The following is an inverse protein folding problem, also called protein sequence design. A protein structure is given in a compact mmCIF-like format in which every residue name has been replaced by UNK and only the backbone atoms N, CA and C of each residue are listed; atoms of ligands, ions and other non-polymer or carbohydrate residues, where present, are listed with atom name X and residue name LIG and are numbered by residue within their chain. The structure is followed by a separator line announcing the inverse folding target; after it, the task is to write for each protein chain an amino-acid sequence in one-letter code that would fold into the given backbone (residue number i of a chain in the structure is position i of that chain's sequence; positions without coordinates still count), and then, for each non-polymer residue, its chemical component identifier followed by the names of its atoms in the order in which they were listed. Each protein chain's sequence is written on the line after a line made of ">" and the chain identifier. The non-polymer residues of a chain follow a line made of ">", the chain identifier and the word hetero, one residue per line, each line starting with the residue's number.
data_IF_916650151029
#
_entry.id   IF_916650151029
#
_cell.length_a   1.000
_cell.length_b   1.000
_cell.length_c   1.000
_cell.angle_alpha   90.00
_cell.angle_beta   90.00
_cell.angle_gamma   90.00
#
_symmetry.space_group_name_H-M   'P 1'
#
loop_
_entity.id
_entity.type
_entity.pdbx_description
1 polymer ?
#
# COMPACT_ATOMS: atom_id res chain seq x y z
N UNK A 1 -31.85 -24.29 34.35
CA UNK A 1 -33.08 -24.69 34.29
C UNK A 1 -33.78 -23.92 33.32
N UNK A 2 -33.61 -24.54 31.86
CA UNK A 2 -34.72 -24.61 30.52
C UNK A 2 -34.37 -25.89 29.95
N UNK A 3 -35.18 -26.44 30.24
CA UNK A 3 -35.73 -27.98 29.78
C UNK A 3 -36.69 -27.79 28.27
N UNK A 4 -35.71 -27.68 27.48
CA UNK A 4 -36.65 -27.71 25.99
C UNK A 4 -37.60 -28.66 26.11
N UNK A 5 -38.52 -29.10 26.17
CA UNK A 5 -39.40 -29.98 25.93
C UNK A 5 -39.48 -30.29 24.28
N UNK A 6 -39.00 -31.35 23.84
CA UNK A 6 -38.89 -31.78 21.98
C UNK A 6 -40.25 -32.37 22.12
N UNK A 7 -41.14 -31.95 21.55
CA UNK A 7 -42.52 -32.45 21.37
C UNK A 7 -42.24 -34.11 20.35
N UNK A 8 -42.99 -34.71 20.78
CA UNK A 8 -42.54 -36.15 20.25
C UNK A 8 -43.66 -36.62 18.80
N UNK A 9 -44.22 -35.24 18.70
CA UNK A 9 -44.68 -35.48 17.08
C UNK A 9 -43.56 -34.93 15.57
N UNK A 10 -42.76 -34.31 16.47
CA UNK A 10 -41.95 -33.59 15.61
C UNK A 10 -40.75 -34.82 15.39
N UNK A 11 -40.61 -36.07 15.62
CA UNK A 11 -39.73 -37.24 15.77
C UNK A 11 -40.18 -37.92 14.59
N UNK A 12 -41.75 -38.12 14.49
CA UNK A 12 -42.33 -38.95 13.26
C UNK A 12 -42.55 -38.59 12.06
N UNK A 13 -42.59 -37.00 12.02
CA UNK A 13 -42.29 -36.32 10.47
C UNK A 13 -41.27 -36.50 9.55
N UNK A 14 -39.90 -36.59 10.29
CA UNK A 14 -38.59 -36.89 9.85
C UNK A 14 -38.44 -38.09 9.42
N UNK A 15 -39.00 -39.64 9.96
CA UNK A 15 -38.80 -40.55 9.73
C UNK A 15 -39.25 -41.26 8.46
N UNK A 16 -40.41 -40.08 7.04
CA UNK A 16 -40.70 -40.56 6.12
C UNK A 16 -40.20 -40.35 5.22
N UNK A 17 -39.20 -39.21 5.25
CA UNK A 17 -38.44 -38.90 4.03
C UNK A 17 -37.32 -39.19 3.83
N UNK A 18 -38.04 -40.03 2.48
CA UNK A 18 -36.94 -41.11 1.77
C UNK A 18 -35.96 -39.85 0.55
N UNK A 19 -34.96 -39.79 1.07
CA UNK A 19 -34.32 -38.88 0.30
C UNK A 19 -33.76 -39.72 -0.57
N UNK A 20 -33.74 -39.68 -1.91
CA UNK A 20 -33.46 -40.31 -2.97
C UNK A 20 -31.76 -40.16 -2.88
N UNK A 21 -30.59 -41.28 -3.23
CA UNK A 21 -29.57 -41.65 -3.00
C UNK A 21 -28.83 -40.08 -3.68
N UNK A 22 -28.98 -39.86 -4.80
CA UNK A 22 -28.35 -38.76 -5.49
C UNK A 22 -28.41 -37.20 -4.81
N UNK A 23 -29.64 -37.07 -3.82
CA UNK A 23 -29.49 -36.09 -2.86
C UNK A 23 -28.84 -35.88 -1.58
N UNK A 24 -28.78 -37.20 -1.18
CA UNK A 24 -27.83 -37.75 -0.09
C UNK A 24 -26.32 -37.13 -0.50
N UNK A 25 -25.99 -37.69 -1.39
CA UNK A 25 -24.52 -37.74 -2.15
C UNK A 25 -24.28 -36.55 -2.15
N UNK A 26 -25.44 -35.12 -2.70
CA UNK A 26 -25.38 -34.09 -2.74
C UNK A 26 -24.79 -32.90 -1.49
N UNK A 27 -25.79 -33.25 -0.28
CA UNK A 27 -26.04 -33.14 0.99
C UNK A 27 -24.26 -33.42 1.81
N UNK A 28 -24.29 -34.54 1.62
CA UNK A 28 -22.94 -35.10 1.66
C UNK A 28 -21.57 -34.63 1.12
N UNK A 29 -21.80 -34.35 -0.14
CA UNK A 29 -20.87 -33.30 -0.25
C UNK A 29 -20.70 -31.89 -0.52
N UNK A 30 -22.30 -31.22 -0.46
CA UNK A 30 -21.72 -30.37 0.36
C UNK A 30 -20.92 -30.45 1.52
N UNK A 31 -21.40 -30.82 2.47
CA UNK A 31 -21.06 -31.23 4.23
C UNK A 31 -19.78 -31.47 4.25
N UNK A 32 -18.73 -31.97 2.91
CA UNK A 32 -17.52 -32.54 2.80
C UNK A 32 -17.09 -31.15 2.21
N UNK A 33 -17.25 -30.52 1.55
CA UNK A 33 -16.57 -29.37 0.97
C UNK A 33 -16.23 -28.27 2.50
N UNK A 34 -17.66 -28.21 2.82
CA UNK A 34 -17.49 -27.21 4.35
C UNK A 34 -16.88 -27.60 5.28
N UNK A 35 -16.76 -28.97 5.84
CA UNK A 35 -15.97 -29.75 6.55
C UNK A 35 -14.28 -29.47 6.22
N UNK A 36 -14.26 -29.75 5.11
CA UNK A 36 -12.34 -29.22 4.53
C UNK A 36 -12.23 -28.06 4.39
N UNK A 37 -12.77 -26.96 4.32
CA UNK A 37 -12.78 -25.76 4.49
C UNK A 37 -12.67 -25.24 6.08
N UNK A 38 -13.11 -25.80 6.92
CA UNK A 38 -13.17 -25.69 8.63
C UNK A 38 -11.98 -26.70 8.76
N UNK A 39 -11.55 -27.45 8.53
CA UNK A 39 -10.46 -28.11 8.57
C UNK A 39 -9.11 -27.88 8.05
N UNK A 40 -9.02 -27.34 6.79
CA UNK A 40 -8.21 -26.31 7.05
C UNK A 40 -8.14 -24.85 7.48
N UNK A 41 -9.31 -24.39 7.94
CA UNK A 41 -8.98 -23.02 8.33
C UNK A 41 -8.72 -23.67 10.08
N UNK A 42 -8.85 -24.89 10.42
CA UNK A 42 -8.49 -25.11 12.18
C UNK A 42 -7.11 -25.66 12.29
N UNK A 43 -6.41 -26.21 10.72
CA UNK A 43 -4.98 -26.85 11.02
C UNK A 43 -4.62 -25.24 10.76
N UNK A 44 -4.56 -24.39 9.73
CA UNK A 44 -3.34 -23.16 9.97
C UNK A 44 -3.79 -22.97 11.57
N UNK A 45 -4.14 -22.72 12.41
CA UNK A 45 -4.47 -22.33 14.04
C UNK A 45 -3.94 -23.22 15.34
N UNK A 46 -3.44 -24.42 14.76
CA UNK A 46 -2.76 -25.69 15.17
C UNK A 46 -1.44 -25.87 15.45
N UNK A 47 -0.49 -25.08 14.21
CA UNK A 47 0.45 -25.63 13.47
C UNK A 47 1.12 -24.32 14.34
N UNK A 48 1.08 -23.96 15.44
CA UNK A 48 1.87 -22.37 15.98
C UNK A 48 2.39 -21.50 14.96
N UNK A 49 1.59 -20.53 14.15
CA UNK A 49 2.03 -19.53 13.67
C UNK A 49 0.75 -18.61 13.55
N UNK A 50 0.89 -17.36 14.83
CA UNK A 50 -0.43 -16.31 14.46
C UNK A 50 0.08 -15.61 12.76
N UNK A 51 -0.47 -15.06 12.03
CA UNK A 51 -0.33 -14.57 10.95
C UNK A 51 -0.19 -12.93 11.36
N UNK A 52 0.78 -12.89 12.65
CA UNK A 52 0.63 -11.51 13.01
C UNK A 52 2.41 -11.27 13.40
N UNK A 53 3.00 -10.51 12.66
CA UNK A 53 4.30 -9.84 12.78
C UNK A 53 4.79 -10.23 11.33
N UNK A 54 4.18 -9.50 10.55
CA UNK A 54 5.11 -8.97 9.00
C UNK A 54 5.72 -7.78 9.37
N UNK A 55 6.55 -7.79 10.32
CA UNK A 55 7.51 -6.46 10.43
C UNK A 55 9.16 -7.24 10.37
N UNK A 56 9.81 -7.12 9.24
CA UNK A 56 10.60 -7.22 8.89
C UNK A 56 11.31 -6.93 7.33
N UNK A 57 11.82 -5.90 6.66
CA UNK A 57 12.59 -4.49 7.25
C UNK A 57 12.41 -3.68 5.81
N UNK A 58 10.94 -3.37 5.09
CA UNK A 58 11.64 -2.32 4.04
C UNK A 58 10.18 -1.24 4.19
N UNK A 59 9.88 -0.24 4.81
CA UNK A 59 8.95 0.39 4.46
C UNK A 59 9.20 1.21 3.30
N UNK A 60 10.69 1.07 3.27
CA UNK A 60 10.79 2.02 1.43
C UNK A 60 12.36 1.54 1.30
N UNK A 61 12.94 1.04 0.20
CA UNK A 61 14.77 0.97 -0.03
C UNK A 61 15.00 2.46 -0.23
N UNK A 62 16.03 2.96 0.51
CA UNK A 62 16.32 4.25 0.14
C UNK A 62 17.56 4.14 -0.58
N UNK A 63 17.66 4.84 -1.91
CA UNK A 63 19.26 4.99 -2.15
C UNK A 63 19.76 6.72 -1.59
N UNK A 64 20.71 6.34 -1.33
CA UNK A 64 21.34 7.42 -0.42
C UNK A 64 22.55 7.70 -1.44
N UNK A 65 22.95 8.98 -1.81
CA UNK A 65 23.86 9.81 -2.44
C UNK A 65 24.94 10.41 -1.02
N UNK A 66 25.65 10.53 -0.53
CA UNK A 66 26.10 11.54 0.40
C UNK A 66 27.14 12.75 -0.38
N UNK A 67 27.12 13.08 -1.29
CA UNK A 67 27.55 13.99 -1.85
C UNK A 67 26.27 14.85 -2.36
N UNK A 68 25.04 14.95 -1.94
CA UNK A 68 23.67 15.58 -2.33
C UNK A 68 23.52 15.96 -0.93
N UNK A 69 22.46 16.85 -0.78
CA UNK A 69 21.59 17.39 0.55
C UNK A 69 20.61 15.81 0.92
N UNK A 70 20.85 14.80 1.55
CA UNK A 70 20.39 13.69 1.95
C UNK A 70 18.89 13.75 2.05
N UNK A 71 18.34 15.25 2.75
CA UNK A 71 17.06 15.27 3.30
C UNK A 71 16.34 15.60 1.96
N UNK A 72 17.00 16.12 0.87
CA UNK A 72 16.11 16.18 -0.11
C UNK A 72 15.69 14.66 -0.72
N UNK A 73 16.90 13.91 -0.74
CA UNK A 73 17.03 12.51 -1.60
C UNK A 73 15.60 11.70 -0.44
N UNK A 74 15.60 12.03 0.82
CA UNK A 74 14.51 11.43 1.66
C UNK A 74 13.34 11.78 1.16
N UNK A 75 12.97 13.14 1.03
CA UNK A 75 11.48 14.10 0.83
C UNK A 75 11.49 13.29 -0.37
N UNK A 76 12.18 13.26 -1.57
CA UNK A 76 11.86 13.20 -3.19
C UNK A 76 11.15 11.46 -3.22
N UNK A 77 12.08 10.63 -2.15
CA UNK A 77 12.00 9.29 -2.37
C UNK A 77 10.88 8.81 -2.02
N UNK A 78 10.15 9.87 -0.73
CA UNK A 78 9.13 9.09 0.03
C UNK A 78 7.86 10.14 -1.02
N UNK A 79 8.11 10.92 -1.58
CA UNK A 79 6.93 11.83 -2.35
C UNK A 79 6.57 11.05 -3.30
N UNK A 80 7.70 9.85 -4.07
CA UNK A 80 7.73 9.49 -5.08
C UNK A 80 6.76 8.23 -4.99
N UNK A 81 7.15 7.57 -3.65
CA UNK A 81 6.46 5.95 -3.30
C UNK A 81 5.31 6.85 -3.02
N UNK A 82 4.75 7.29 -2.41
CA UNK A 82 2.99 8.28 -1.97
C UNK A 82 2.32 7.66 -3.77
N UNK A 83 3.08 8.82 -4.44
CA UNK A 83 2.59 9.71 -5.42
C UNK A 83 2.52 8.40 -6.20
N UNK A 84 2.98 6.62 -6.49
CA UNK A 84 2.84 5.95 -6.98
C UNK A 84 2.13 5.30 -6.06
N UNK A 85 1.96 4.98 -4.55
CA UNK A 85 1.27 4.42 -4.06
C UNK A 85 2.40 3.07 -4.13
N UNK A 86 3.26 2.65 -3.69
CA UNK A 86 3.97 2.02 -3.03
C UNK A 86 4.45 1.90 -1.62
N UNK A 87 4.17 3.55 -1.21
CA UNK A 87 3.42 3.22 0.22
C UNK A 87 1.95 3.65 0.44
N UNK A 88 1.17 3.09 1.59
CA UNK A 88 -0.51 3.48 1.09
C UNK A 88 -0.73 4.56 1.96
N UNK A 89 -2.12 4.71 1.82
CA UNK A 89 -2.94 5.98 2.46
C UNK A 89 -3.07 5.21 3.98
N UNK A 90 -2.96 6.26 4.71
CA UNK A 90 -3.18 5.61 6.09
C UNK A 90 -1.17 5.09 6.94
N UNK A 91 -1.07 4.50 6.01
CA UNK A 91 0.13 3.49 6.36
C UNK A 91 1.56 4.69 7.42
N UNK A 92 1.66 3.63 8.84
CA UNK A 92 2.55 4.44 9.61
C UNK A 92 3.98 4.23 9.16
N UNK A 93 4.32 5.88 9.20
CA UNK A 93 5.98 5.78 8.65
C UNK A 93 6.74 5.33 10.33
N UNK A 94 7.86 5.13 9.66
CA UNK A 94 8.85 4.60 10.65
C UNK A 94 9.33 6.34 11.28
N UNK A 95 9.70 5.68 12.90
CA UNK A 95 10.13 7.17 13.35
C UNK A 95 11.27 7.86 12.88
N UNK A 96 11.36 9.51 13.16
CA UNK A 96 12.55 9.71 12.76
C UNK A 96 14.02 9.04 13.52
N UNK A 97 13.95 8.29 14.70
CA UNK A 97 15.10 7.69 15.13
C UNK A 97 15.24 6.39 14.74
N UNK A 98 14.28 5.71 14.04
CA UNK A 98 14.18 4.22 13.55
C UNK A 98 14.90 4.39 12.20
N UNK A 99 13.91 5.14 11.49
CA UNK A 99 14.66 5.98 9.86
C UNK A 99 16.36 6.45 9.80
N UNK A 100 16.53 7.11 10.51
CA UNK A 100 17.98 7.28 11.01
C UNK A 100 19.08 6.51 11.74
N UNK A 101 18.01 5.57 12.60
CA UNK A 101 19.45 4.92 12.78
C UNK A 101 19.16 3.56 11.41
N UNK A 102 18.59 3.51 10.94
CA UNK A 102 18.56 2.07 9.62
C UNK A 102 19.08 3.06 7.99
N UNK A 103 19.32 4.29 7.78
CA UNK A 103 20.45 4.76 7.17
C UNK A 103 21.38 5.59 7.61
N UNK A 104 21.89 5.19 9.13
CA UNK A 104 22.63 5.47 9.34
C UNK A 104 23.12 7.21 9.21
N UNK A 105 21.93 7.84 9.38
CA UNK A 105 21.94 9.49 9.28
C UNK A 105 22.22 10.44 10.31
N UNK A 106 22.23 12.07 10.26
CA UNK A 106 21.82 12.32 11.82
C UNK A 106 20.04 12.35 11.44
N UNK A 107 19.66 12.17 12.72
CA UNK A 107 18.16 12.09 13.17
C UNK A 107 17.36 13.88 12.80
N UNK A 108 18.34 14.56 12.81
CA UNK A 108 18.07 16.15 12.66
C UNK A 108 17.52 16.21 10.78
N UNK A 109 18.74 15.18 10.15
CA UNK A 109 18.27 15.39 8.53
C UNK A 109 16.93 14.79 8.45
N UNK A 110 16.16 13.63 8.65
CA UNK A 110 15.04 13.21 8.89
C UNK A 110 13.88 13.87 9.21
N UNK A 111 14.06 14.46 10.40
CA UNK A 111 13.51 15.02 10.78
C UNK A 111 12.74 16.43 10.35
N UNK A 112 13.67 16.49 9.02
CA UNK A 112 13.03 17.88 8.53
C UNK A 112 12.62 17.48 6.78
N UNK A 113 13.09 16.64 6.44
CA UNK A 113 12.33 15.59 5.65
C UNK A 113 10.92 15.05 5.89
N UNK A 114 10.89 14.86 7.08
CA UNK A 114 9.20 14.81 7.69
C UNK A 114 8.85 15.87 7.91
N UNK A 115 8.97 16.82 8.04
CA UNK A 115 8.84 18.06 8.60
C UNK A 115 7.85 18.60 7.00
N UNK A 116 8.77 18.72 5.81
CA UNK A 116 8.29 19.19 4.43
C UNK A 116 7.56 18.06 3.61
N UNK A 117 7.12 17.27 4.04
CA UNK A 117 6.35 16.04 3.76
C UNK A 117 4.97 16.25 4.89
N UNK A 118 4.71 16.55 5.84
CA UNK A 118 3.90 17.77 6.75
C UNK A 118 3.45 18.44 6.05
N UNK A 119 4.54 19.85 5.73
CA UNK A 119 4.04 20.77 4.85
C UNK A 119 3.18 20.89 3.47
N UNK A 120 3.60 19.42 2.75
CA UNK A 120 2.71 18.95 1.40
C UNK A 120 1.62 18.25 1.75
N UNK A 121 1.25 18.01 3.18
CA UNK A 121 0.18 17.52 3.46
C UNK A 121 -0.10 15.95 2.76
N UNK A 122 1.23 15.62 2.86
CA UNK A 122 1.17 13.93 2.54
C UNK A 122 1.21 12.82 3.90
N UNK A 123 1.72 13.97 5.04
CA UNK A 123 1.74 13.22 5.90
C UNK A 123 1.38 14.19 6.90
N UNK A 124 0.86 13.25 7.94
CA UNK A 124 0.20 13.42 9.25
C UNK A 124 1.01 13.35 10.67
N UNK A 125 0.69 13.79 11.79
CA UNK A 125 1.36 13.39 12.90
C UNK A 125 0.09 12.98 14.00
N UNK A 126 -0.11 11.70 14.02
CA UNK A 126 -1.27 11.27 15.33
C UNK A 126 -0.41 11.40 16.18
N UNK A 127 -1.43 12.05 17.74
CA UNK A 127 -0.76 12.74 18.75
C UNK A 127 -0.23 11.24 19.78
N UNK A 128 0.59 11.29 20.35
CA UNK A 128 1.18 9.44 20.73
C UNK A 128 0.95 8.30 19.96
N UNK A 129 1.26 8.66 18.42
CA UNK A 129 0.66 7.42 17.72
C UNK A 129 1.78 7.27 16.72
N UNK A 130 2.82 8.40 16.20
CA UNK A 130 3.27 8.51 15.41
C UNK A 130 3.30 9.27 14.04
N UNK A 131 3.83 8.98 12.97
CA UNK A 131 3.40 9.92 12.06
C UNK A 131 3.12 9.13 11.16
N UNK A 132 1.90 9.05 10.45
CA UNK A 132 1.17 8.21 9.03
C UNK A 132 1.25 9.10 7.69
N UNK A 133 1.23 8.56 6.24
CA UNK A 133 0.34 8.91 5.04
C UNK A 133 -0.87 9.54 5.45
N UNK A 134 -0.99 10.33 4.88
CA UNK A 134 -2.13 11.08 4.31
C UNK A 134 -3.44 9.64 4.40
N UNK A 135 -4.63 9.95 4.52
CA UNK A 135 -5.58 9.29 3.88
C UNK A 135 -6.47 9.64 3.34
N UNK A 136 -6.06 10.61 2.46
CA UNK A 136 -6.73 11.61 1.65
C UNK A 136 -6.22 10.93 0.05
N UNK A 137 -6.57 10.49 -0.50
CA UNK A 137 -6.43 10.00 -1.45
C UNK A 137 -6.41 11.31 -2.75
N UNK A 138 -7.78 12.06 -2.21
CA UNK A 138 -7.52 14.08 -3.20
C UNK A 138 -6.58 14.54 -2.64
N UNK A 139 -5.69 14.68 -1.72
CA UNK A 139 -4.80 15.70 -1.40
C UNK A 139 -3.47 14.86 -2.38
N UNK A 140 -3.21 13.49 -2.15
CA UNK A 140 -2.09 12.67 -3.02
C UNK A 140 -2.39 13.31 -4.73
N UNK A 141 -3.47 13.29 -4.92
CA UNK A 141 -3.91 13.92 -6.44
C UNK A 141 -3.30 15.00 -7.01
N UNK A 142 -3.93 16.30 -5.91
CA UNK A 142 -3.36 17.69 -5.96
C UNK A 142 -2.09 17.76 -6.26
N UNK A 143 -1.43 17.17 -4.76
CA UNK A 143 -0.23 17.02 -4.86
C UNK A 143 1.03 16.94 -6.37
N UNK A 144 0.45 15.87 -6.61
CA UNK A 144 0.90 14.75 -7.65
C UNK A 144 0.35 16.26 -9.12
N UNK A 145 -0.64 16.55 -8.92
CA UNK A 145 -1.10 17.72 -10.30
C UNK A 145 -0.33 19.06 -10.34
N UNK A 146 0.21 19.69 -8.70
CA UNK A 146 0.91 21.03 -8.20
C UNK A 146 2.35 20.32 -8.74
N UNK A 147 3.13 19.13 -8.22
CA UNK A 147 4.27 19.14 -8.43
C UNK A 147 4.73 18.67 -10.07
N UNK A 148 3.97 18.56 -11.16
CA UNK A 148 4.00 18.24 -12.64
C UNK A 148 3.81 19.54 -12.67
N UNK A 149 2.99 20.62 -12.59
CA UNK A 149 2.80 21.97 -13.12
C UNK A 149 4.33 22.64 -12.48
N UNK A 150 4.49 22.51 -11.21
CA UNK A 150 6.24 22.79 -11.49
C UNK A 150 6.95 22.96 -11.84
N UNK A 151 7.18 21.34 -12.55
CA UNK A 151 8.04 20.84 -13.22
C UNK A 151 7.85 21.07 -14.63
N UNK A 152 6.52 21.22 -15.49
CA UNK A 152 6.75 21.82 -16.31
C UNK A 152 7.03 22.53 -16.44
N UNK A 153 6.39 24.20 -15.41
CA UNK A 153 7.04 25.60 -15.65
C UNK A 153 8.31 26.12 -15.67
N UNK A 154 9.20 24.93 -14.66
CA UNK A 154 10.45 25.43 -14.62
C UNK A 154 11.28 24.39 -15.99
N UNK A 155 10.69 23.79 -16.71
CA UNK A 155 11.10 22.98 -17.89
C UNK A 155 10.71 24.01 -18.60
N UNK A 156 10.00 24.99 -19.11
CA UNK A 156 9.58 25.85 -20.55
C UNK A 156 10.13 27.13 -19.83
N UNK A 157 10.42 27.59 -18.59
CA UNK A 157 11.36 28.09 -18.35
C UNK A 157 12.45 28.61 -19.12
N UNK A 158 13.38 27.19 -18.50
CA UNK A 158 14.70 26.83 -19.02
C UNK A 158 14.51 26.87 -20.69
N UNK A 159 13.65 26.21 -21.53
CA UNK A 159 13.61 26.06 -22.59
C UNK A 159 13.18 27.56 -23.58
N UNK A 160 12.90 28.45 -22.87
CA UNK A 160 12.47 29.89 -23.39
C UNK A 160 14.04 30.94 -23.18
N UNK A 161 14.59 30.48 -22.44
CA UNK A 161 15.79 31.25 -21.76
C UNK A 161 16.57 31.01 -22.63
N UNK A 162 16.85 29.62 -23.24
CA UNK A 162 17.80 29.38 -24.26
C UNK A 162 16.97 29.74 -25.56
N UNK A 163 16.30 30.19 -25.59
CA UNK A 163 15.37 30.49 -27.02
C UNK A 163 15.20 29.11 -28.36
N UNK A 164 15.09 28.16 -27.19
CA UNK A 164 13.90 27.20 -27.83
C UNK A 164 12.64 27.19 -28.31
N UNK A 165 12.45 26.88 -30.00
CA UNK A 165 10.84 27.19 -30.34
C UNK A 165 10.43 26.06 -29.88
N UNK A 166 8.87 26.28 -29.34
CA UNK A 166 7.87 25.45 -28.98
C UNK A 166 7.84 23.87 -30.35
N UNK A 167 8.34 23.69 -31.39
CA UNK A 167 8.44 22.94 -32.04
C UNK A 167 9.38 21.97 -32.17
N UNK A 168 10.55 22.51 -31.73
CA UNK A 168 11.78 21.68 -30.92
C UNK A 168 11.36 21.11 -29.49
N UNK A 169 11.14 21.32 -28.71
CA UNK A 169 10.72 21.32 -27.10
C UNK A 169 9.71 20.03 -27.39
N UNK A 170 8.80 19.71 -28.16
CA UNK A 170 7.43 18.62 -28.87
C UNK A 170 8.64 17.66 -29.32
N UNK A 171 9.30 17.70 -29.85
CA UNK A 171 10.11 16.95 -30.97
C UNK A 171 11.27 16.37 -29.75
N UNK A 172 12.01 17.46 -28.79
CA UNK A 172 12.99 16.70 -27.91
C UNK A 172 12.09 15.61 -26.59
N UNK A 173 10.38 16.30 -26.41
CA UNK A 173 10.06 15.23 -25.83
C UNK A 173 9.31 14.28 -25.82
N UNK A 174 8.70 14.18 -27.53
CA UNK A 174 8.45 12.78 -27.86
C UNK A 174 10.06 12.00 -28.25
N UNK A 175 10.81 12.30 -28.73
CA UNK A 175 12.03 11.27 -29.13
C UNK A 175 12.49 11.02 -27.60
N UNK A 176 12.67 11.61 -26.79
CA UNK A 176 12.99 11.23 -25.24
C UNK A 176 11.91 10.00 -25.09
N UNK A 177 10.76 10.00 -24.77
CA UNK A 177 9.46 9.29 -24.75
C UNK A 177 9.62 7.63 -25.54
N UNK A 178 9.70 8.12 -26.63
CA UNK A 178 10.47 6.98 -27.21
C UNK A 178 11.69 6.36 -26.66
N UNK A 179 12.46 6.83 -26.47
CA UNK A 179 13.53 5.90 -25.75
C UNK A 179 13.72 5.29 -24.79
N UNK A 180 12.89 5.82 -23.68
CA UNK A 180 12.29 5.09 -22.19
C UNK A 180 11.72 3.74 -22.66
N UNK A 181 10.36 4.04 -23.75
CA UNK A 181 9.76 2.55 -23.81
C UNK A 181 11.06 1.84 -24.79
N UNK A 182 11.58 2.05 -25.53
CA UNK A 182 12.90 0.94 -26.39
C UNK A 182 13.84 0.24 -25.10
N UNK A 183 13.52 0.61 -23.65
CA UNK A 183 14.65 0.04 -22.88
C UNK A 183 13.31 -0.86 -21.88
N UNK A 184 12.91 -1.25 -21.98
CA UNK A 184 12.14 -2.37 -21.50
C UNK A 184 11.59 -3.25 -22.45
N UNK A 185 12.60 -4.34 -22.40
CA UNK A 185 12.46 -5.40 -22.82
C UNK A 185 12.57 -7.02 -21.89
N UNK A 186 11.89 -7.15 -21.49
CA UNK A 186 12.12 -8.75 -20.73
C UNK A 186 13.02 -9.52 -20.67
#
# INVERSE_FOLDING_TARGET
>A
MYRLKLDQHFADDVSSIRYDRNTLDFYYGLALSVLSDIIHLMQVWTTGGTPMEQSSNAWLRFRIDFSQPIYEQILDQVRSAIAKGEIGLGDRMPSVRELAQELRINPNTVMRAYQELERDGLTEKRRGQGTYVTSSAERVRSFRTDLATKYIDAFMAQMESLGVAWTDIEHYVMKKKQLDRGGMEP
#
